data_IF_546451852074
#
_entry.id   IF_546451852074
#
_cell.length_a   1.000
_cell.length_b   1.000
_cell.length_c   1.000
_cell.angle_alpha   90.00
_cell.angle_beta   90.00
_cell.angle_gamma   90.00
#
_symmetry.space_group_name_H-M   'P 1'
#
loop_
_entity.id
_entity.type
_entity.pdbx_description
1 polymer ?
#
# COMPACT_ATOMS: atom_id res chain seq x y z
N UNK A 1 14.18 -33.88 5.72
CA UNK A 1 13.28 -32.74 5.48
C UNK A 1 12.34 -33.58 3.63
N UNK A 2 11.48 -33.82 3.69
CA UNK A 2 10.54 -34.56 3.39
C UNK A 2 9.86 -33.66 1.97
N UNK A 3 10.37 -33.11 0.64
CA UNK A 3 9.49 -32.35 -0.02
C UNK A 3 8.18 -33.13 -0.61
N UNK A 4 7.58 -32.02 -0.73
CA UNK A 4 5.96 -32.84 -1.47
C UNK A 4 6.21 -33.23 -2.77
N UNK A 5 4.96 -34.63 -3.08
CA UNK A 5 5.63 -35.34 -4.31
C UNK A 5 5.18 -34.72 -5.24
N UNK A 6 5.85 -34.26 -6.47
CA UNK A 6 6.08 -32.98 -7.68
C UNK A 6 6.58 -31.99 -7.31
N UNK A 7 7.58 -31.97 -6.64
CA UNK A 7 7.99 -30.53 -6.60
C UNK A 7 9.72 -30.54 -7.34
N UNK A 8 10.25 -31.61 -7.60
CA UNK A 8 11.00 -31.86 -8.61
C UNK A 8 11.04 -31.61 -9.92
N UNK A 9 9.89 -32.22 -10.75
CA UNK A 9 9.16 -32.40 -11.94
C UNK A 9 8.86 -30.78 -11.71
N UNK A 10 8.22 -29.94 -11.21
CA UNK A 10 8.08 -28.51 -11.19
C UNK A 10 9.81 -27.38 -11.28
N UNK A 11 10.36 -28.14 -10.66
CA UNK A 11 11.70 -27.39 -11.17
C UNK A 11 12.10 -27.33 -12.38
N UNK A 12 12.00 -29.19 -12.89
CA UNK A 12 12.37 -29.50 -13.93
C UNK A 12 11.75 -28.50 -15.19
N UNK A 13 10.64 -28.86 -15.03
CA UNK A 13 9.67 -27.88 -16.16
C UNK A 13 10.44 -26.35 -16.20
N UNK A 14 10.68 -25.88 -15.12
CA UNK A 14 11.46 -24.39 -14.88
C UNK A 14 12.58 -24.20 -15.44
N UNK A 15 13.67 -25.26 -15.52
CA UNK A 15 14.66 -25.17 -16.02
C UNK A 15 14.46 -25.38 -17.63
N UNK A 16 13.67 -26.23 -17.89
CA UNK A 16 13.45 -26.52 -19.60
C UNK A 16 12.69 -25.18 -20.72
N UNK A 17 11.93 -24.61 -19.57
CA UNK A 17 11.56 -22.96 -19.97
C UNK A 17 12.75 -22.27 -20.27
N UNK A 18 13.77 -22.13 -18.99
CA UNK A 18 14.84 -21.14 -19.23
C UNK A 18 15.64 -21.61 -21.01
N UNK A 19 15.97 -22.88 -20.89
CA UNK A 19 16.86 -22.97 -21.92
C UNK A 19 16.08 -22.66 -23.23
N UNK A 20 14.88 -22.33 -23.21
CA UNK A 20 13.72 -22.55 -24.51
C UNK A 20 13.83 -20.88 -24.78
N UNK A 21 14.33 -20.45 -23.79
CA UNK A 21 14.61 -18.70 -24.45
C UNK A 21 16.25 -18.27 -24.58
N UNK A 22 16.69 -18.30 -24.89
CA UNK A 22 18.39 -18.13 -24.55
C UNK A 22 18.89 -18.44 -26.06
N UNK A 23 18.07 -19.00 -27.26
CA UNK A 23 18.06 -18.62 -28.19
C UNK A 23 18.28 -17.69 -30.07
N UNK A 24 17.68 -16.80 -29.20
CA UNK A 24 17.00 -15.62 -30.23
C UNK A 24 17.39 -14.38 -29.97
N UNK A 25 18.13 -13.81 -30.97
CA UNK A 25 18.86 -12.11 -30.64
C UNK A 25 20.01 -11.90 -29.83
N UNK A 26 20.75 -12.24 -30.67
CA UNK A 26 22.20 -11.56 -30.79
C UNK A 26 22.32 -10.25 -31.94
N UNK A 27 22.42 -9.17 -31.80
CA UNK A 27 23.29 -8.13 -32.34
C UNK A 27 23.01 -6.97 -31.36
N UNK A 28 24.35 -5.64 -31.64
CA UNK A 28 24.68 -5.06 -30.98
C UNK A 28 24.02 -3.52 -31.72
N UNK A 29 24.34 -2.47 -30.93
CA UNK A 29 24.77 -1.02 -31.15
C UNK A 29 23.89 0.03 -31.34
N UNK A 30 23.79 1.22 -31.19
CA UNK A 30 23.32 2.50 -31.34
C UNK A 30 23.44 3.73 -32.34
N UNK A 31 23.16 4.87 -32.31
CA UNK A 31 22.25 5.47 -32.38
C UNK A 31 22.51 7.10 -33.81
N UNK A 32 21.03 7.44 -34.33
CA UNK A 32 21.12 8.57 -34.55
C UNK A 32 20.55 9.07 -35.86
N UNK A 33 19.81 10.31 -35.51
CA UNK A 33 19.10 11.32 -36.56
C UNK A 33 18.80 11.39 -38.11
N UNK A 34 17.74 11.34 -38.26
CA UNK A 34 17.79 12.24 -40.07
C UNK A 34 16.11 12.02 -40.32
N UNK A 35 15.88 13.45 -40.14
CA UNK A 35 14.36 14.03 -40.94
C UNK A 35 14.14 13.60 -42.12
N UNK A 36 12.64 13.45 -42.64
CA UNK A 36 12.28 14.11 -44.07
C UNK A 36 11.11 12.99 -44.94
N UNK A 37 10.06 13.24 -44.69
CA UNK A 37 8.63 13.70 -45.56
C UNK A 37 8.23 13.04 -46.55
N UNK A 38 6.98 12.52 -46.71
CA UNK A 38 6.16 12.08 -47.66
C UNK A 38 5.70 11.01 -48.17
N UNK A 39 4.82 10.25 -48.61
CA UNK A 39 2.98 10.71 -48.75
C UNK A 39 2.63 9.37 -49.38
N UNK A 40 1.46 9.04 -49.03
CA UNK A 40 0.54 7.85 -50.46
C UNK A 40 0.81 6.33 -49.95
N UNK A 41 -0.54 5.61 -49.59
CA UNK A 41 -1.54 5.67 -50.47
C UNK A 41 -2.72 4.76 -49.41
N UNK A 42 -3.89 5.60 -49.57
CA UNK A 42 -5.14 5.16 -49.27
C UNK A 42 -5.67 3.63 -50.11
N UNK A 43 -5.88 3.17 -49.28
CA UNK A 43 -7.44 2.19 -49.93
C UNK A 43 -8.34 1.60 -48.67
N UNK A 44 -9.57 2.44 -49.32
CA UNK A 44 -10.63 2.24 -48.30
C UNK A 44 -10.93 1.18 -48.36
N UNK A 45 -12.23 0.14 -47.58
CA UNK A 45 -13.19 0.36 -46.60
C UNK A 45 -13.19 -0.72 -46.25
N UNK A 46 -14.33 -0.68 -44.71
CA UNK A 46 -15.38 -1.38 -44.06
C UNK A 46 -15.30 -1.56 -42.81
N UNK A 47 -15.53 -1.24 -41.44
CA UNK A 47 -16.87 -1.08 -40.52
C UNK A 47 -16.12 -2.27 -39.50
N UNK A 48 -16.43 -1.76 -38.39
CA UNK A 48 -16.58 -1.65 -37.01
C UNK A 48 -16.59 -2.94 -36.17
N UNK A 49 -16.47 -3.13 -34.69
CA UNK A 49 -17.12 -2.12 -33.97
C UNK A 49 -15.94 -1.75 -33.05
N UNK A 50 -16.43 -0.58 -32.73
CA UNK A 50 -16.03 0.42 -31.59
C UNK A 50 -16.40 -0.43 -30.09
N UNK A 51 -15.21 -1.12 -29.42
CA UNK A 51 -15.33 -2.00 -28.06
C UNK A 51 -15.23 -0.40 -27.22
N UNK A 52 -16.89 -0.22 -27.19
CA UNK A 52 -17.50 0.65 -25.79
C UNK A 52 -16.14 0.52 -24.76
N UNK A 53 -15.52 1.30 -24.17
CA UNK A 53 -14.97 1.37 -23.17
C UNK A 53 -15.84 1.82 -21.80
N UNK A 54 -16.47 0.56 -20.55
CA UNK A 54 -16.96 1.06 -19.85
C UNK A 54 -17.34 2.57 -19.62
N UNK A 55 -18.17 3.20 -19.68
CA UNK A 55 -18.19 4.35 -19.36
C UNK A 55 -18.36 4.19 -17.89
N UNK A 56 -16.70 5.06 -17.54
CA UNK A 56 -16.33 5.16 -16.12
C UNK A 56 -17.71 5.55 -15.46
N UNK A 57 -18.22 4.88 -14.22
CA UNK A 57 -18.92 5.53 -13.12
C UNK A 57 -18.43 6.96 -12.49
N UNK A 58 -18.79 8.00 -12.45
CA UNK A 58 -18.16 8.82 -11.92
C UNK A 58 -18.55 8.61 -10.16
N UNK A 59 -17.25 8.23 -10.01
CA UNK A 59 -17.12 7.77 -8.16
C UNK A 59 -17.39 9.46 -8.05
N UNK A 60 -18.17 9.53 -7.02
CA UNK A 60 -18.24 10.97 -6.10
C UNK A 60 -17.15 10.80 -4.93
N UNK A 61 -16.28 12.31 -4.99
CA UNK A 61 -15.03 12.18 -3.96
C UNK A 61 -16.15 11.76 -2.23
N UNK A 62 -15.22 11.30 -1.38
CA UNK A 62 -15.28 11.09 -0.26
C UNK A 62 -15.24 12.28 0.57
N UNK A 63 -16.15 12.57 1.35
CA UNK A 63 -16.80 14.11 2.12
C UNK A 63 -16.50 13.75 3.75
N UNK A 64 -15.17 14.26 3.61
CA UNK A 64 -14.70 14.63 5.34
C UNK A 64 -15.30 15.53 6.03
N UNK A 65 -15.89 15.24 7.26
CA UNK A 65 -16.71 16.77 8.24
C UNK A 65 -15.32 17.25 8.49
N UNK A 66 -15.92 18.85 9.21
CA UNK A 66 -15.22 19.90 9.37
C UNK A 66 -13.98 19.38 10.17
N UNK A 67 -14.49 18.26 11.40
CA UNK A 67 -13.68 17.93 12.63
C UNK A 67 -13.35 16.88 12.34
N UNK A 68 -13.49 15.60 11.09
CA UNK A 68 -12.20 14.90 11.10
C UNK A 68 -11.06 15.45 10.06
N UNK A 69 -11.39 16.45 9.02
CA UNK A 69 -10.28 17.58 8.72
C UNK A 69 -9.52 17.75 9.66
N UNK A 70 -10.18 18.70 10.82
CA UNK A 70 -9.50 18.91 11.95
C UNK A 70 -8.34 18.18 13.06
N UNK A 71 -8.99 16.89 12.72
CA UNK A 71 -8.21 16.39 13.57
C UNK A 71 -6.98 15.35 12.94
N UNK A 72 -7.16 15.12 11.51
CA UNK A 72 -6.35 14.70 10.71
C UNK A 72 -5.25 15.84 10.36
N UNK A 73 -5.24 17.01 10.91
CA UNK A 73 -4.43 17.95 10.92
C UNK A 73 -3.59 18.25 11.92
N UNK A 74 -4.14 17.76 12.67
CA UNK A 74 -3.30 17.76 14.31
C UNK A 74 -2.98 16.58 14.75
N UNK A 75 -2.86 15.34 13.65
CA UNK A 75 -1.46 14.24 13.91
C UNK A 75 -0.61 14.49 12.96
N UNK A 76 -0.43 15.87 13.38
CA UNK A 76 1.35 15.73 13.21
C UNK A 76 2.65 15.25 12.83
N UNK A 77 2.80 14.36 13.43
CA UNK A 77 3.53 12.89 13.61
C UNK A 77 3.34 12.24 12.38
N UNK A 78 1.57 11.58 11.92
CA UNK A 78 1.50 11.02 10.58
C UNK A 78 1.28 11.50 9.54
N UNK A 79 1.39 13.06 9.36
CA UNK A 79 1.38 14.45 8.59
C UNK A 79 1.41 13.28 7.35
N UNK A 80 2.50 12.89 6.97
CA UNK A 80 3.01 11.85 5.26
C UNK A 80 1.83 10.87 5.04
N UNK A 81 1.77 10.19 5.78
CA UNK A 81 0.76 9.21 5.92
C UNK A 81 -0.77 9.59 5.80
N UNK A 82 -1.58 10.59 6.00
CA UNK A 82 -2.07 11.24 5.75
C UNK A 82 -2.27 12.13 4.60
N UNK A 83 -0.89 12.45 3.89
CA UNK A 83 -1.09 13.60 2.96
C UNK A 83 -1.51 11.98 1.75
N UNK A 84 -0.50 10.75 1.36
CA UNK A 84 -1.02 10.14 0.85
C UNK A 84 -2.69 9.03 0.79
N UNK A 85 -3.09 9.35 2.22
CA UNK A 85 -3.98 9.01 2.24
C UNK A 85 -5.56 9.74 1.79
N UNK A 86 -4.91 11.22 1.62
CA UNK A 86 -6.19 12.61 1.04
C UNK A 86 -6.41 12.32 -0.42
N UNK A 87 -4.75 12.09 -0.75
CA UNK A 87 -4.70 11.45 -2.35
C UNK A 87 -6.05 10.66 -2.85
N UNK A 88 -6.23 9.70 -2.06
CA UNK A 88 -7.74 8.54 -2.47
C UNK A 88 -8.99 9.41 -2.39
N UNK A 89 -8.64 10.53 -1.45
CA UNK A 89 -10.39 11.43 -1.66
C UNK A 89 -11.02 10.84 -2.56
N UNK A 90 -10.56 11.41 -3.76
CA UNK A 90 -11.58 11.16 -5.13
C UNK A 90 -11.83 9.75 -5.73
N UNK A 91 -11.29 8.82 -4.86
CA UNK A 91 -12.15 7.11 -4.81
C UNK A 91 -13.38 6.98 -4.28
N UNK A 92 -14.14 8.27 -3.75
CA UNK A 92 -15.70 7.75 -3.20
C UNK A 92 -14.90 6.99 -1.86
N UNK A 93 -15.81 5.87 -2.14
CA UNK A 93 -16.00 5.08 -0.53
C UNK A 93 -14.35 4.45 -0.41
N UNK A 94 -13.89 4.14 -1.75
CA UNK A 94 -12.86 3.65 -1.22
C UNK A 94 -11.80 4.16 -0.50
N UNK A 95 -11.80 5.61 0.02
CA UNK A 95 -11.02 6.51 0.34
C UNK A 95 -11.10 5.68 1.93
N UNK A 96 -12.09 4.69 2.57
CA UNK A 96 -11.37 4.31 4.06
C UNK A 96 -11.01 3.07 3.89
N UNK A 97 -10.27 2.01 2.87
CA UNK A 97 -10.29 0.96 2.65
C UNK A 97 -8.78 1.22 2.64
N UNK A 98 -8.18 2.63 2.10
CA UNK A 98 -7.29 2.95 1.93
C UNK A 98 -6.68 3.53 3.43
N UNK A 99 -7.09 4.41 4.10
CA UNK A 99 -7.18 4.46 5.76
C UNK A 99 -6.65 3.80 6.20
N UNK A 100 -7.94 2.28 6.22
CA UNK A 100 -7.95 1.04 7.14
C UNK A 100 -6.40 0.63 6.82
N UNK A 101 -5.62 0.28 5.50
CA UNK A 101 -4.48 -0.16 5.08
C UNK A 101 -3.29 0.33 5.39
N UNK A 102 -3.64 1.96 5.91
CA UNK A 102 -2.20 2.96 5.86
C UNK A 102 -1.87 3.00 7.63
N UNK A 103 -2.90 2.47 8.30
CA UNK A 103 -3.17 2.66 9.67
C UNK A 103 -3.48 0.72 10.30
N UNK A 104 -2.68 -0.06 9.50
CA UNK A 104 -2.99 -1.13 10.23
C UNK A 104 -1.43 -1.26 11.24
N UNK A 105 -2.21 -2.23 12.29
CA UNK A 105 -1.04 -2.43 13.07
C UNK A 105 -0.47 -4.01 12.62
N UNK A 106 0.74 -3.89 12.13
CA UNK A 106 1.69 -4.89 11.66
C UNK A 106 1.75 -6.13 12.49
N UNK A 107 1.83 -6.22 14.13
CA UNK A 107 1.71 -6.84 15.23
C UNK A 107 0.21 -7.48 14.99
N UNK A 108 -1.12 -6.98 14.83
CA UNK A 108 -2.56 -7.65 15.03
C UNK A 108 -3.26 -7.64 13.92
N UNK A 109 -2.51 -7.00 12.75
CA UNK A 109 -3.45 -6.90 11.28
C UNK A 109 -5.02 -6.46 11.38
N UNK A 110 -4.82 -5.74 12.54
CA UNK A 110 -6.18 -4.86 12.69
C UNK A 110 -5.90 -3.49 12.79
N UNK A 111 -6.82 -2.26 12.46
CA UNK A 111 -6.46 -0.95 12.82
C UNK A 111 -5.88 -0.86 13.63
N UNK A 112 -4.68 0.33 14.09
CA UNK A 112 -4.45 0.61 15.19
C UNK A 112 -4.89 0.93 15.95
N UNK A 113 -5.28 0.10 17.32
CA UNK A 113 -5.58 1.13 18.57
C UNK A 113 -4.58 1.47 19.73
N UNK A 114 -5.05 2.75 20.70
CA UNK A 114 -4.30 2.89 20.94
C UNK A 114 -2.75 3.41 20.28
N UNK A 115 -2.81 3.86 19.30
CA UNK A 115 -1.92 3.76 18.83
C UNK A 115 -0.50 4.68 19.21
N UNK A 116 0.40 3.54 19.11
CA UNK A 116 2.36 4.59 19.44
C UNK A 116 2.51 4.69 17.88
N UNK A 117 2.77 5.97 17.94
CA UNK A 117 3.46 6.52 16.50
C UNK A 117 5.18 6.53 17.04
N UNK A 118 6.01 6.09 16.57
CA UNK A 118 7.21 5.82 17.19
C UNK A 118 8.10 6.56 16.16
N UNK A 119 8.90 7.02 16.73
CA UNK A 119 10.54 7.98 16.29
C UNK A 119 10.50 7.50 14.54
N UNK A 120 10.72 6.33 14.08
CA UNK A 120 10.66 5.87 12.88
C UNK A 120 9.36 5.98 11.97
N UNK A 121 8.59 6.80 12.19
CA UNK A 121 7.28 6.93 11.60
C UNK A 121 6.39 6.07 11.48
N UNK A 122 5.85 5.03 12.07
CA UNK A 122 5.57 3.56 12.12
C UNK A 122 4.29 3.60 13.09
N UNK A 123 3.05 3.52 13.04
CA UNK A 123 2.20 2.61 13.85
C UNK A 123 1.86 1.84 14.24
N UNK A 124 1.70 1.55 15.77
CA UNK A 124 1.59 -0.01 16.47
C UNK A 124 0.78 0.01 17.26
N UNK A 125 0.14 -0.77 17.85
CA UNK A 125 -0.73 -0.35 19.02
C UNK A 125 0.15 -0.90 20.64
N UNK A 126 -0.13 0.29 21.50
CA UNK A 126 0.18 0.14 22.40
C UNK A 126 0.77 -0.96 23.10
N UNK A 127 -0.57 -2.18 23.19
CA UNK A 127 -0.55 -3.31 23.94
C UNK A 127 0.42 -4.53 22.83
N UNK A 128 0.48 -4.44 21.41
CA UNK A 128 1.64 -4.95 20.85
C UNK A 128 2.58 -4.87 20.69
N UNK A 129 3.24 -3.25 21.20
CA UNK A 129 4.42 -2.88 21.59
C UNK A 129 5.03 -3.16 23.00
N UNK A 130 3.83 -2.98 23.94
CA UNK A 130 4.35 -3.55 25.29
C UNK A 130 4.40 -4.80 25.36
N UNK A 131 3.66 -5.99 24.37
CA UNK A 131 3.97 -6.92 24.26
C UNK A 131 5.51 -8.11 23.98
N UNK A 132 6.16 -6.85 23.03
CA UNK A 132 7.27 -6.90 22.36
C UNK A 132 8.37 -6.50 23.20
N UNK A 133 8.09 -5.41 23.89
CA UNK A 133 9.42 -5.10 25.22
C UNK A 133 9.16 -6.14 26.12
N UNK A 134 8.10 -6.32 26.25
CA UNK A 134 8.10 -7.38 27.42
C UNK A 134 8.64 -9.08 27.28
N UNK A 135 8.54 -9.02 25.95
CA UNK A 135 9.79 -10.40 25.63
C UNK A 135 11.16 -9.99 25.50
N UNK A 136 11.52 -9.12 25.44
CA UNK A 136 12.81 -8.23 25.78
C UNK A 136 13.66 -8.02 23.82
N UNK A 137 11.85 -7.89 23.27
CA UNK A 137 12.62 -6.96 21.76
C UNK A 137 12.05 -5.77 21.55
N UNK A 138 13.32 -4.86 21.86
CA UNK A 138 12.95 -3.10 21.96
C UNK A 138 13.51 -2.54 20.53
N UNK A 139 12.88 -3.34 19.51
CA UNK A 139 12.79 -2.85 17.84
C UNK A 139 11.65 -2.77 17.48
N UNK A 140 11.54 -1.46 16.45
CA UNK A 140 9.85 -1.02 16.19
C UNK A 140 9.69 -2.40 15.12
N UNK A 141 8.32 -3.22 15.64
CA UNK A 141 8.03 -4.41 14.67
C UNK A 141 7.98 -4.05 13.11
N UNK A 142 7.66 -2.68 12.49
CA UNK A 142 7.44 -2.55 11.19
C UNK A 142 8.88 -3.14 10.39
N UNK A 143 9.64 -1.90 10.74
CA UNK A 143 11.08 -1.29 10.36
C UNK A 143 12.21 -1.96 11.10
N UNK A 144 12.25 -2.91 11.96
CA UNK A 144 13.46 -3.15 13.07
C UNK A 144 14.30 -2.24 13.58
N UNK A 145 13.69 -0.73 13.70
CA UNK A 145 14.67 0.55 14.36
C UNK A 145 15.09 0.11 15.97
N UNK A 146 15.82 0.52 16.16
CA UNK A 146 15.81 0.19 17.69
C UNK A 146 15.60 1.71 18.50
N UNK A 147 14.54 1.27 19.44
CA UNK A 147 13.62 2.08 20.11
C UNK A 147 14.38 2.23 21.60
N UNK A 148 15.17 1.55 22.08
CA UNK A 148 15.61 1.25 23.16
C UNK A 148 14.94 0.63 24.39
N UNK A 149 15.61 0.28 25.15
CA UNK A 149 14.84 -0.17 26.43
C UNK A 149 13.91 1.07 27.64
N UNK A 150 14.17 2.04 27.29
CA UNK A 150 13.39 2.84 27.92
C UNK A 150 12.68 4.36 27.31
N UNK A 151 12.32 3.52 26.10
CA UNK A 151 11.34 4.14 25.13
C UNK A 151 10.00 4.64 25.77
N UNK A 152 9.61 5.72 25.76
CA UNK A 152 7.90 6.17 26.41
C UNK A 152 7.20 6.15 25.42
N UNK A 153 6.66 4.74 25.86
CA UNK A 153 5.20 4.89 24.58
C UNK A 153 4.16 5.69 24.92
N UNK A 154 3.89 6.64 24.29
CA UNK A 154 2.92 8.13 24.76
C UNK A 154 1.83 7.56 23.51
N UNK A 155 0.34 7.54 23.68
CA UNK A 155 -0.13 7.31 22.72
C UNK A 155 -0.77 8.82 21.98
N UNK A 156 -0.70 8.30 20.77
CA UNK A 156 -1.23 9.56 19.63
C UNK A 156 -2.13 10.04 19.63
N UNK A 157 -2.97 10.67 20.39
CA UNK A 157 -4.43 10.76 20.61
C UNK A 157 -5.27 11.50 19.31
N UNK A 158 -4.96 12.58 18.73
CA UNK A 158 -5.34 13.07 17.45
C UNK A 158 -5.62 11.50 16.45
N UNK A 159 -4.51 11.02 16.47
CA UNK A 159 -4.70 9.31 15.36
C UNK A 159 -5.60 8.96 16.20
N UNK A 160 -6.16 8.47 16.80
CA UNK A 160 -7.14 7.33 17.94
C UNK A 160 -8.44 8.22 17.60
N UNK A 161 -8.33 9.40 17.56
CA UNK A 161 -9.45 10.03 17.90
C UNK A 161 -10.25 9.98 16.12
N UNK A 162 -9.42 10.50 15.13
CA UNK A 162 -9.82 10.33 13.59
C UNK A 162 -10.32 8.83 13.14
N UNK A 163 -10.03 7.57 13.65
CA UNK A 163 -9.80 6.53 13.88
C UNK A 163 -11.26 5.92 14.80
N UNK A 164 -11.06 6.49 15.45
CA UNK A 164 -12.71 5.97 16.40
C UNK A 164 -13.79 6.98 15.69
N UNK A 165 -13.51 7.96 14.73
CA UNK A 165 -14.61 9.01 13.91
C UNK A 165 -15.01 7.78 12.63
N UNK A 166 -13.73 7.80 11.69
CA UNK A 166 -13.63 6.73 10.57
C UNK A 166 -14.30 5.17 11.09
N UNK A 167 -13.95 4.29 11.82
CA UNK A 167 -14.73 3.32 12.18
C UNK A 167 -15.12 3.12 13.38
N UNK A 168 -16.68 3.31 13.60
CA UNK A 168 -16.91 3.73 14.71
C UNK A 168 -17.27 1.66 15.30
N UNK A 169 -16.92 1.62 16.44
CA UNK A 169 -16.87 0.79 17.38
C UNK A 169 -15.96 -0.49 16.67
N UNK A 170 -14.65 -0.28 16.13
CA UNK A 170 -13.14 -0.75 16.00
C UNK A 170 -12.51 -1.31 16.94
N UNK A 171 -13.09 -0.24 18.71
CA UNK A 171 -12.02 -0.19 19.52
C UNK A 171 -12.54 -1.35 20.64
N UNK A 172 -13.84 -1.62 20.32
CA UNK A 172 -14.83 -3.18 21.48
C UNK A 172 -14.07 -3.87 21.66
N UNK A 173 -14.03 -4.27 22.87
CA UNK A 173 -13.13 -5.48 23.44
C UNK A 173 -11.64 -5.56 23.04
N UNK A 174 -11.26 -4.46 22.85
CA UNK A 174 -9.92 -3.66 22.52
C UNK A 174 -9.38 -3.23 23.83
N UNK A 175 -8.67 -3.91 25.30
CA UNK A 175 -8.30 -3.19 26.26
C UNK A 175 -7.49 -4.13 26.61
#
# INVERSE_FOLDING_TARGET
MQYPEGYLEAVAAKEKEKENKNEDDDVEETPTKGKRKRKSQTVEEKSSPAKSTPKKMKVEAYKLSREQKALIKDDELNKKLWDEAMESLNLGPRFINKVEEVFLCICCQEVVYQPITTECQHNVCRECLQRSFKAEVYTCPACRHDLGKNYQMTVNKPLQAILTQLFPGYSSGRC
#
